data_IF_072202109678
#
_entry.id   IF_072202109678
#
_cell.length_a   1.000
_cell.length_b   1.000
_cell.length_c   1.000
_cell.angle_alpha   90.00
_cell.angle_beta   90.00
_cell.angle_gamma   90.00
#
_symmetry.space_group_name_H-M   'P 1'
#
loop_
_entity.id
_entity.type
_entity.pdbx_description
1 polymer ?
#
# COMPACT_ATOMS: atom_id res chain seq x y z
N UNK A 1 16.13 -2.02 32.58
CA UNK A 1 15.11 -1.83 32.13
C UNK A 1 14.62 -1.02 30.59
N UNK A 2 14.75 -1.06 29.49
CA UNK A 2 14.22 -0.21 28.62
C UNK A 2 13.41 -0.02 28.32
N UNK A 3 12.35 0.97 28.71
CA UNK A 3 10.89 1.12 27.84
C UNK A 3 10.73 1.07 26.87
N UNK A 4 10.24 0.15 25.80
CA UNK A 4 9.56 -0.37 24.86
C UNK A 4 8.67 0.92 24.71
N UNK A 5 8.64 2.43 24.29
CA UNK A 5 7.52 3.28 23.97
C UNK A 5 6.76 2.67 22.62
N UNK A 6 6.00 1.74 22.46
CA UNK A 6 5.12 1.32 21.52
C UNK A 6 4.37 2.62 21.33
N UNK A 7 5.34 3.28 20.19
CA UNK A 7 4.24 4.44 19.51
C UNK A 7 3.17 3.79 18.90
N UNK A 8 1.97 4.29 19.61
CA UNK A 8 0.87 4.33 18.79
C UNK A 8 0.82 4.91 17.24
N UNK A 9 0.90 4.40 16.00
CA UNK A 9 0.93 5.15 14.86
C UNK A 9 -0.65 4.73 14.58
N UNK A 10 -1.50 5.57 15.03
CA UNK A 10 -2.76 5.73 14.36
C UNK A 10 -2.95 5.73 13.08
N UNK A 11 -2.61 4.49 12.10
CA UNK A 11 -2.72 4.32 10.85
C UNK A 11 -4.46 4.39 10.42
N UNK A 12 -4.55 5.82 9.89
CA UNK A 12 -6.61 6.01 10.03
C UNK A 12 -6.78 5.43 8.38
N UNK A 13 -7.24 3.89 8.49
CA UNK A 13 -7.39 3.44 7.19
C UNK A 13 -8.85 3.78 6.82
N UNK A 14 -9.30 4.90 6.07
CA UNK A 14 -10.38 4.87 5.39
C UNK A 14 -10.32 4.18 4.10
N UNK A 15 -11.27 3.12 4.52
CA UNK A 15 -11.72 2.03 3.57
C UNK A 15 -12.92 3.07 2.90
N UNK A 16 -11.96 3.43 1.55
CA UNK A 16 -13.08 3.83 0.45
C UNK A 16 -14.21 3.06 -0.47
N UNK A 17 -15.31 2.31 0.23
CA UNK A 17 -16.11 1.67 -0.06
C UNK A 17 -16.48 2.04 -1.75
N UNK A 18 -15.62 1.96 -2.78
CA UNK A 18 -15.37 1.55 -4.06
C UNK A 18 -16.92 0.98 -4.68
N UNK A 19 -18.25 1.60 -4.78
CA UNK A 19 -19.04 1.17 -5.70
C UNK A 19 -19.11 1.05 -6.80
N UNK A 20 -18.74 0.41 -8.14
CA UNK A 20 -19.25 -0.03 -9.27
C UNK A 20 -18.11 -1.07 -9.98
N UNK A 21 -18.92 -1.50 -11.14
CA UNK A 21 -18.20 -2.44 -12.04
C UNK A 21 -17.25 -1.95 -12.56
N UNK A 22 -15.70 -2.12 -12.27
CA UNK A 22 -14.94 -2.23 -12.85
C UNK A 22 -15.16 -3.73 -13.44
N UNK A 23 -14.60 -4.03 -15.17
CA UNK A 23 -14.81 -4.82 -15.47
C UNK A 23 -13.90 -5.82 -14.56
N UNK A 24 -13.97 -6.99 -14.15
CA UNK A 24 -12.90 -7.93 -14.05
C UNK A 24 -11.70 -8.58 -14.43
N UNK A 25 -12.44 -8.46 -16.15
CA UNK A 25 -11.52 -8.25 -17.30
C UNK A 25 -10.17 -7.65 -17.06
N UNK A 26 -10.64 -6.45 -17.06
CA UNK A 26 -9.47 -5.01 -17.14
C UNK A 26 -8.46 -5.08 -15.76
N UNK A 27 -9.00 -5.69 -14.86
CA UNK A 27 -8.29 -5.68 -13.53
C UNK A 27 -7.07 -6.89 -13.78
N UNK A 28 -7.51 -8.13 -14.52
CA UNK A 28 -6.92 -9.10 -13.93
C UNK A 28 -5.28 -9.03 -14.93
N UNK A 29 -5.17 -7.30 -16.04
CA UNK A 29 -3.67 -7.56 -16.25
C UNK A 29 -3.11 -7.05 -15.16
N UNK A 30 -3.36 -6.64 -13.97
CA UNK A 30 -3.22 -5.60 -12.74
C UNK A 30 -2.84 -6.86 -11.63
N UNK A 31 -3.03 -7.86 -12.04
CA UNK A 31 -3.26 -8.83 -10.62
C UNK A 31 -1.73 -8.83 -10.20
N UNK A 32 -0.99 -8.96 -8.90
CA UNK A 32 -0.45 -8.76 -7.98
C UNK A 32 0.21 -7.46 -8.37
N UNK A 33 -0.10 -6.61 -8.89
CA UNK A 33 0.70 -5.55 -8.97
C UNK A 33 -0.42 -4.76 -8.04
N UNK A 34 0.88 -3.54 -6.95
CA UNK A 34 0.37 -2.46 -6.08
C UNK A 34 1.02 -1.36 -6.56
N UNK A 35 0.49 -0.16 -6.30
CA UNK A 35 0.64 1.54 -6.85
C UNK A 35 0.54 2.03 -5.44
N UNK A 36 1.32 2.46 -5.12
CA UNK A 36 1.32 4.12 -4.33
C UNK A 36 1.83 5.35 -4.96
N UNK A 37 0.65 6.01 -4.62
CA UNK A 37 0.50 7.21 -5.10
C UNK A 37 0.59 8.42 -3.99
N UNK A 38 0.52 9.73 -3.86
CA UNK A 38 0.19 10.74 -3.04
C UNK A 38 -1.07 11.16 -3.52
N UNK A 39 -1.72 10.90 -4.86
CA UNK A 39 -2.85 11.06 -4.95
C UNK A 39 -3.93 10.34 -4.77
N UNK A 40 -5.06 11.06 -4.14
CA UNK A 40 -6.37 10.06 -3.58
C UNK A 40 -6.66 9.20 -5.31
N UNK A 41 -7.14 7.89 -4.46
CA UNK A 41 -7.38 7.40 -5.77
C UNK A 41 -9.00 7.43 -6.18
N UNK A 42 -9.41 7.42 -7.14
CA UNK A 42 -10.48 7.79 -8.10
C UNK A 42 -11.63 6.63 -6.84
N UNK A 43 -13.22 7.52 -7.14
CA UNK A 43 -14.21 6.58 -5.66
C UNK A 43 -14.81 5.85 -6.70
N UNK A 44 -14.56 6.18 -8.08
CA UNK A 44 -15.55 5.30 -8.72
C UNK A 44 -14.43 3.65 -9.37
N UNK A 45 -15.32 2.57 -9.63
CA UNK A 45 -14.54 1.44 -9.82
C UNK A 45 -13.99 0.93 -11.14
N UNK A 46 -14.74 1.85 -12.37
CA UNK A 46 -14.38 2.25 -13.72
C UNK A 46 -13.04 2.69 -14.22
N UNK A 47 -12.46 3.91 -13.37
CA UNK A 47 -11.72 4.44 -13.17
C UNK A 47 -10.19 3.84 -12.86
N UNK A 48 -10.34 2.81 -12.33
CA UNK A 48 -9.32 2.25 -11.46
C UNK A 48 -8.22 1.40 -12.47
N UNK A 49 -8.89 0.78 -13.22
CA UNK A 49 -7.69 0.39 -14.44
C UNK A 49 -6.46 1.41 -15.20
N UNK A 50 -7.81 2.78 -14.97
CA UNK A 50 -6.91 3.86 -15.53
C UNK A 50 -6.20 4.84 -14.97
N UNK A 51 -5.91 4.61 -13.19
CA UNK A 51 -5.20 5.38 -12.80
C UNK A 51 -4.00 4.10 -12.15
N UNK A 52 -4.46 2.91 -12.43
CA UNK A 52 -3.57 1.88 -11.99
C UNK A 52 -2.52 2.07 -13.08
N UNK A 53 -3.11 2.29 -14.21
CA UNK A 53 -2.21 2.09 -15.59
C UNK A 53 -0.91 3.43 -15.50
N UNK A 54 -1.95 4.41 -15.18
CA UNK A 54 -1.02 5.82 -15.05
C UNK A 54 -0.50 5.77 -14.00
N UNK A 55 -0.44 5.50 -12.76
CA UNK A 55 0.61 5.38 -11.67
C UNK A 55 1.52 3.95 -11.94
N UNK A 56 1.14 2.89 -12.49
CA UNK A 56 2.14 1.95 -12.33
C UNK A 56 3.86 1.91 -12.66
N UNK A 57 4.60 1.81 -12.10
CA UNK A 57 5.77 2.56 -12.31
C UNK A 57 6.63 0.28 -13.05
N UNK A 58 7.48 0.55 -14.02
CA UNK A 58 8.04 -0.61 -14.68
C UNK A 58 8.17 -1.45 -13.80
N UNK A 59 9.10 -0.88 -12.50
CA UNK A 59 9.69 -1.90 -11.54
C UNK A 59 9.03 -2.19 -10.32
N UNK A 60 8.12 -1.37 -10.22
CA UNK A 60 7.04 -1.12 -9.26
C UNK A 60 7.50 -0.69 -7.73
N UNK A 61 8.16 0.45 -8.25
CA UNK A 61 9.32 1.28 -6.98
C UNK A 61 9.03 2.78 -7.06
N UNK A 62 8.35 2.96 -6.14
CA UNK A 62 7.45 4.55 -6.31
C UNK A 62 8.50 5.09 -5.20
N UNK A 63 8.97 6.59 -5.62
CA UNK A 63 9.54 7.45 -4.84
C UNK A 63 8.74 8.56 -4.45
N UNK A 64 8.87 9.10 -2.96
CA UNK A 64 8.40 9.86 -2.32
C UNK A 64 9.48 11.26 -2.06
N UNK A 65 9.08 12.32 -2.35
CA UNK A 65 10.24 13.54 -2.53
C UNK A 65 9.27 14.31 -1.60
N UNK A 66 8.46 13.95 -0.86
CA UNK A 66 8.10 15.41 0.00
C UNK A 66 8.31 15.42 1.73
N UNK A 67 8.24 16.60 2.23
CA UNK A 67 8.75 16.14 3.97
C UNK A 67 7.67 15.34 4.04
N UNK A 68 8.39 14.56 5.52
CA UNK A 68 7.67 13.98 6.59
C UNK A 68 6.16 14.68 7.25
N UNK A 69 5.02 14.50 7.07
CA UNK A 69 4.45 13.27 7.10
C UNK A 69 4.08 12.17 5.33
N UNK A 70 4.58 11.27 5.63
CA UNK A 70 4.24 10.97 3.83
C UNK A 70 3.10 10.38 3.74
N UNK A 71 2.01 11.24 3.49
CA UNK A 71 1.22 10.78 3.27
C UNK A 71 0.82 10.01 1.72
N UNK A 72 0.57 8.16 1.70
CA UNK A 72 0.52 7.55 0.44
C UNK A 72 -0.78 7.10 0.26
N UNK A 73 -1.32 7.01 -0.45
CA UNK A 73 -2.95 5.91 -1.07
C UNK A 73 -2.04 4.83 -1.59
N UNK A 74 -2.70 3.91 -1.27
CA UNK A 74 -2.38 2.08 -1.72
C UNK A 74 -3.48 1.70 -2.22
N UNK A 75 -3.22 1.71 -3.80
CA UNK A 75 -4.29 0.60 -4.70
C UNK A 75 -3.61 -0.66 -5.14
N UNK A 76 -4.20 -1.60 -5.18
CA UNK A 76 -3.55 -2.36 -5.39
C UNK A 76 -4.64 -3.75 -6.20
N UNK A 77 -4.08 -4.48 -6.99
CA UNK A 77 -5.16 -5.77 -7.43
C UNK A 77 -4.24 -7.09 -6.72
N UNK A 78 -5.40 -7.93 -6.13
CA UNK A 78 -4.40 -9.27 -5.28
C UNK A 78 -4.45 -10.08 -6.21
N UNK A 79 -3.77 -10.87 -6.74
CA UNK A 79 -3.25 -11.87 -7.60
C UNK A 79 -3.88 -13.26 -7.33
N UNK A 80 -4.99 -13.40 -5.93
CA UNK A 80 -6.05 -14.42 -5.59
C UNK A 80 -6.95 -13.02 -4.79
N UNK A 81 -8.18 -13.82 -4.66
CA UNK A 81 -9.11 -13.65 -3.62
C UNK A 81 -9.22 -14.16 -2.32
N UNK A 82 -8.79 -12.84 -1.68
CA UNK A 82 -8.71 -13.25 -0.27
C UNK A 82 -9.76 -12.55 0.69
N UNK A 83 -10.01 -13.00 1.94
CA UNK A 83 -11.09 -12.31 3.13
C UNK A 83 -10.60 -10.92 3.58
N UNK A 84 -9.16 -11.85 4.14
CA UNK A 84 -8.77 -10.40 4.87
C UNK A 84 -7.52 -10.65 4.29
N UNK A 85 -6.49 -9.30 4.64
CA UNK A 85 -4.81 -9.07 3.71
C UNK A 85 -4.54 -7.93 4.88
N UNK A 86 -3.28 -8.62 5.21
CA UNK A 86 -2.37 -7.76 6.38
C UNK A 86 -1.17 -6.61 5.03
N UNK A 87 -1.81 -5.36 5.18
CA UNK A 87 -0.65 -4.55 4.65
C UNK A 87 0.92 -4.72 5.89
N UNK A 88 2.20 -4.27 5.44
CA UNK A 88 3.24 -4.78 5.83
C UNK A 88 3.95 -4.03 5.25
N UNK A 89 4.45 -2.69 5.86
CA UNK A 89 6.04 -2.27 5.40
C UNK A 89 6.71 -2.70 6.49
N UNK A 90 8.16 -2.39 5.83
CA UNK A 90 9.70 -2.52 6.09
C UNK A 90 10.46 -2.36 5.34
N UNK A 91 11.74 -2.18 6.53
CA UNK A 91 12.97 -1.38 5.64
C UNK A 91 13.36 -2.62 4.70
N UNK A 92 13.44 -2.38 3.21
CA UNK A 92 14.48 -3.11 2.81
C UNK A 92 15.61 -4.02 2.86
N UNK A 93 15.26 -5.41 3.13
CA UNK A 93 16.78 -6.13 4.25
C UNK A 93 16.89 -6.54 5.47
N UNK A 94 15.67 -5.42 6.03
CA UNK A 94 15.10 -5.63 7.60
C UNK A 94 14.43 -6.95 7.88
N UNK A 95 14.14 -7.28 8.70
CA UNK A 95 13.24 -8.30 8.98
C UNK A 95 11.99 -7.52 9.82
N UNK A 96 12.68 -6.62 10.30
CA UNK A 96 12.00 -5.70 11.47
C UNK A 96 10.57 -5.12 10.27
N UNK A 97 8.78 -5.20 10.93
CA UNK A 97 7.73 -4.33 10.37
C UNK A 97 7.78 -3.37 11.11
N UNK A 98 7.15 -2.26 9.75
CA UNK A 98 7.66 -0.92 10.74
C UNK A 98 5.73 -0.74 11.00
N UNK A 99 5.26 -1.04 9.96
CA UNK A 99 3.47 -0.53 9.51
C UNK A 99 3.32 -2.00 9.54
N UNK A 100 2.29 -2.84 9.98
CA UNK A 100 1.30 -4.12 10.22
C UNK A 100 -0.30 -3.63 10.33
N UNK A 101 -1.02 -3.36 9.35
CA UNK A 101 -1.97 -3.29 9.67
C UNK A 101 -3.46 -4.07 8.63
N UNK A 102 -4.46 -5.15 9.08
CA UNK A 102 -5.27 -5.15 8.82
C UNK A 102 -6.37 -4.24 7.80
N UNK A 103 -6.24 -4.89 6.36
CA UNK A 103 -7.45 -4.41 5.13
C UNK A 103 -8.29 -5.57 4.73
N UNK A 104 -9.62 -4.95 4.68
CA UNK A 104 -10.71 -5.76 4.30
C UNK A 104 -10.62 -5.75 2.67
N UNK A 105 -10.34 -6.16 1.27
CA UNK A 105 -10.26 -6.37 -0.03
C UNK A 105 -11.55 -6.03 -0.11
N UNK A 106 -12.14 -5.27 -1.57
CA UNK A 106 -13.25 -5.32 -1.74
C UNK A 106 -12.82 -6.12 -3.11
N UNK A 107 -13.53 -7.66 -3.04
CA UNK A 107 -13.36 -8.33 -4.04
C UNK A 107 -11.41 -8.89 -4.54
N UNK A 108 -10.55 -8.27 -5.56
CA UNK A 108 -9.13 -8.49 -5.32
C UNK A 108 -8.93 -7.10 -5.39
N UNK A 109 -9.67 -6.05 -4.99
CA UNK A 109 -8.75 -4.78 -5.10
C UNK A 109 -9.19 -4.19 -3.29
N UNK A 110 -7.77 -3.92 -3.07
CA UNK A 110 -7.56 -3.12 -1.84
C UNK A 110 -7.20 -1.86 -2.23
N UNK A 111 -7.75 -1.07 -1.56
CA UNK A 111 -7.84 0.36 -1.43
C UNK A 111 -7.34 1.06 -0.10
N UNK A 112 -6.23 1.89 0.24
CA UNK A 112 -5.93 2.20 1.65
C UNK A 112 -5.03 3.43 1.52
N UNK A 113 -5.53 4.24 2.38
CA UNK A 113 -5.04 5.26 2.94
C UNK A 113 -3.81 5.13 4.51
N UNK A 114 -2.63 5.41 4.22
CA UNK A 114 -1.53 5.24 5.30
C UNK A 114 -0.40 6.57 5.14
N UNK A 115 0.12 6.89 6.24
CA UNK A 115 1.17 7.69 6.56
C UNK A 115 2.49 6.92 7.07
N UNK A 116 3.34 7.44 6.35
CA UNK A 116 4.54 7.27 6.80
C UNK A 116 4.83 8.54 7.55
N UNK A 117 5.53 7.99 9.28
CA UNK A 117 5.95 9.09 9.91
C UNK A 117 7.54 8.63 10.61
N UNK A 118 8.31 9.70 10.75
CA UNK A 118 9.52 9.16 11.57
C UNK A 118 9.37 8.60 12.70
N UNK A 119 8.29 8.73 13.54
CA UNK A 119 7.63 8.41 14.71
C UNK A 119 7.46 6.79 14.63
N UNK A 120 7.23 6.34 12.78
CA UNK A 120 6.64 5.26 12.86
C UNK A 120 8.23 3.88 12.70
N UNK A 121 9.26 4.65 12.72
CA UNK A 121 10.58 4.52 12.09
C UNK A 121 10.77 4.39 10.52
N UNK A 122 10.49 5.49 9.75
CA UNK A 122 10.71 5.96 8.54
C UNK A 122 11.87 7.12 8.28
N UNK A 123 12.70 6.71 7.47
CA UNK A 123 13.74 7.98 6.77
C UNK A 123 13.97 8.09 5.88
N UNK A 124 14.38 9.65 5.65
CA UNK A 124 14.25 9.93 4.11
C UNK A 124 15.91 9.06 3.22
N UNK A 125 15.83 8.87 2.23
CA UNK A 125 16.60 8.15 1.73
C UNK A 125 16.79 6.48 1.84
N UNK A 126 15.40 5.82 2.26
CA UNK A 126 15.59 4.68 1.93
C UNK A 126 14.59 4.20 1.21
N UNK A 127 14.66 2.62 1.07
CA UNK A 127 13.78 1.73 0.63
C UNK A 127 13.15 0.91 1.43
N UNK A 128 11.78 0.98 1.01
CA UNK A 128 10.88 -0.41 2.12
C UNK A 128 9.87 -1.08 1.02
N UNK A 129 10.07 -2.37 1.76
CA UNK A 129 9.30 -3.22 1.06
C UNK A 129 7.56 -2.49 1.60
N UNK A 130 6.96 -2.55 0.53
CA UNK A 130 5.74 -2.74 0.71
C UNK A 130 4.20 -3.78 0.27
N UNK A 131 4.08 -4.63 1.16
CA UNK A 131 3.58 -5.98 0.94
C UNK A 131 1.88 -5.70 1.58
N UNK A 132 1.11 -6.84 0.67
CA UNK A 132 -0.08 -7.01 1.17
C UNK A 132 -0.50 -8.84 1.30
N UNK A 133 -0.43 -9.23 2.28
CA UNK A 133 -0.08 -10.62 2.54
C UNK A 133 -1.18 -11.34 3.15
N UNK A 134 -1.75 -12.56 2.86
CA UNK A 134 -3.10 -13.44 3.50
C UNK A 134 -2.07 -14.86 3.66
N UNK A 135 -1.67 -14.45 5.40
CA UNK A 135 -1.34 -15.43 6.00
C UNK A 135 0.55 -15.44 5.52
N UNK A 136 1.04 -16.71 5.12
CA UNK A 136 2.26 -16.84 4.23
C UNK A 136 2.35 -15.92 3.09
N UNK A 137 1.29 -16.34 2.60
CA UNK A 137 0.92 -15.74 0.49
C UNK A 137 1.31 -14.09 0.76
N UNK A 138 2.20 -13.48 -0.39
CA UNK A 138 1.96 -12.61 -0.74
C UNK A 138 1.20 -12.18 -2.13
N UNK A 139 0.77 -11.42 -2.13
CA UNK A 139 -0.92 -11.42 -3.00
C UNK A 139 -0.52 -9.62 -4.01
N UNK A 140 0.06 -8.88 -3.51
CA UNK A 140 0.70 -8.12 -4.03
C UNK A 140 1.71 -7.22 -3.84
N UNK A 141 3.15 -6.68 -4.17
CA UNK A 141 3.80 -6.16 -3.68
C UNK A 141 4.66 -4.87 -4.23
N UNK A 142 5.24 -3.64 -3.74
CA UNK A 142 6.10 -2.78 -4.36
C UNK A 142 7.10 -2.15 -3.45
N UNK A 143 7.86 -1.69 -3.84
CA UNK A 143 9.17 -0.47 -3.17
C UNK A 143 8.70 0.90 -3.49
N UNK A 144 8.86 1.08 -2.00
CA UNK A 144 8.51 2.80 -1.70
C UNK A 144 10.37 3.22 -1.28
N UNK A 145 10.74 4.23 -1.82
CA UNK A 145 11.70 5.05 -1.99
C UNK A 145 11.23 6.23 -1.35
N UNK A 146 11.95 6.80 -0.30
CA UNK A 146 11.72 7.77 0.48
C UNK A 146 12.83 8.94 0.44
N UNK A 147 12.48 10.02 -0.86
CA UNK A 147 13.55 10.91 -1.04
C UNK A 147 13.59 12.08 -0.33
N UNK A 148 15.21 13.03 -0.52
CA UNK A 148 15.39 14.34 0.46
C UNK A 148 14.74 15.19 -0.90
#
# INVERSE_FOLDING_TARGET
MRYAVKAWVLASVLVALVAGRASADELKAYAGKLVISPDAPPTESSELPKYIKANLTKDATYPIVKGPPWSMHIVAVLAKDAKRVTLTISETGSKETLVSTELVPVRRVVIAHTEATIAAGFANNKTYDVRLVSGKTVLAKALLEIRD
#
